data_IF_064448759963
#
_entry.id   IF_064448759963
#
_cell.length_a   1.000
_cell.length_b   1.000
_cell.length_c   1.000
_cell.angle_alpha   90.00
_cell.angle_beta   90.00
_cell.angle_gamma   90.00
#
_symmetry.space_group_name_H-M   'P 1'
#
loop_
_entity.id
_entity.type
_entity.pdbx_description
1 polymer ?
#
# COMPACT_ATOMS: atom_id res chain seq x y z
N UNK A 1 -0.86 12.91 4.18
CA UNK A 1 0.51 12.61 3.37
C UNK A 1 -0.13 12.68 1.81
N UNK A 2 0.69 12.89 1.07
CA UNK A 2 -0.05 12.65 -0.22
C UNK A 2 0.51 11.49 -0.61
N UNK A 3 -0.46 10.55 -1.54
CA UNK A 3 0.24 9.40 -2.29
C UNK A 3 1.66 9.11 -2.72
N UNK A 4 2.30 9.98 -3.19
CA UNK A 4 3.16 10.71 -4.21
C UNK A 4 4.06 10.13 -2.78
N UNK A 5 3.97 11.29 -1.70
CA UNK A 5 4.82 11.16 -0.15
C UNK A 5 5.05 9.53 0.11
N UNK A 6 4.28 9.18 -0.08
CA UNK A 6 3.68 7.57 0.53
C UNK A 6 4.20 6.68 0.07
N UNK A 7 4.35 6.74 -1.67
CA UNK A 7 4.80 5.52 -2.99
C UNK A 7 6.55 6.35 -2.40
N UNK A 8 7.03 7.88 -2.69
CA UNK A 8 8.28 8.22 -2.34
C UNK A 8 9.09 7.35 -0.72
N UNK A 9 8.00 7.18 0.00
CA UNK A 9 8.65 6.56 1.48
C UNK A 9 9.18 5.16 1.30
N UNK A 10 7.74 4.07 0.27
CA UNK A 10 8.61 3.25 0.85
C UNK A 10 9.23 2.89 -0.15
N UNK A 11 10.14 3.42 -1.25
CA UNK A 11 11.10 3.25 -2.08
C UNK A 11 12.05 3.29 -1.08
N UNK A 12 11.89 4.37 -0.24
CA UNK A 12 13.25 4.90 0.80
C UNK A 12 13.69 3.84 1.46
N UNK A 13 12.37 3.26 2.40
CA UNK A 13 12.38 2.08 3.06
C UNK A 13 12.62 0.92 2.37
N UNK A 14 12.58 0.29 1.52
CA UNK A 14 13.08 -0.33 0.52
C UNK A 14 14.67 -0.37 0.27
N UNK A 15 14.99 0.92 -0.12
CA UNK A 15 16.52 1.03 -0.29
C UNK A 15 17.39 0.98 1.29
N UNK A 16 16.74 1.38 2.60
CA UNK A 16 17.51 1.16 3.28
C UNK A 16 17.30 0.15 4.19
N UNK A 17 16.48 -1.40 3.71
CA UNK A 17 16.11 -2.35 4.06
C UNK A 17 17.19 -3.11 3.20
N UNK A 18 17.66 -2.77 2.18
CA UNK A 18 18.63 -3.03 1.30
C UNK A 18 20.23 -2.47 1.93
N UNK A 19 20.39 -1.63 2.64
CA UNK A 19 21.41 -1.49 3.41
C UNK A 19 22.57 -2.42 4.02
N UNK A 20 23.74 -2.48 3.96
CA UNK A 20 24.55 -3.82 4.48
C UNK A 20 24.81 -3.17 6.18
N UNK A 21 24.63 -1.99 6.55
CA UNK A 21 24.55 -1.49 7.86
C UNK A 21 23.68 -1.59 8.76
N UNK A 22 22.09 -2.20 8.45
CA UNK A 22 21.12 -2.12 9.19
C UNK A 22 20.85 -3.06 10.50
N UNK A 23 20.80 -2.28 11.67
CA UNK A 23 20.79 -3.61 12.12
C UNK A 23 19.36 -3.63 12.16
N UNK A 24 19.07 -5.35 12.82
CA UNK A 24 17.48 -6.32 13.26
C UNK A 24 16.47 -5.04 13.97
N UNK A 25 16.21 -4.61 14.77
CA UNK A 25 15.62 -3.48 15.54
C UNK A 25 15.23 -2.25 14.10
N UNK A 26 16.01 -1.76 13.45
CA UNK A 26 15.78 -0.83 12.46
C UNK A 26 15.27 -1.61 11.30
N UNK A 27 15.73 -3.01 10.92
CA UNK A 27 14.93 -3.52 9.80
C UNK A 27 13.41 -3.92 10.08
N UNK A 28 13.21 -4.17 11.74
CA UNK A 28 12.06 -4.66 11.99
C UNK A 28 10.97 -3.41 11.76
N UNK A 29 11.40 -2.22 12.37
CA UNK A 29 10.70 -0.63 12.41
C UNK A 29 10.58 -0.10 11.21
N UNK A 30 11.41 -0.45 10.04
CA UNK A 30 11.57 0.31 8.43
C UNK A 30 9.92 -1.01 8.04
N UNK A 31 10.35 -2.47 8.34
CA UNK A 31 9.47 -2.83 7.78
C UNK A 31 8.18 -2.98 8.33
N UNK A 32 7.58 -2.70 9.58
CA UNK A 32 6.60 -2.56 9.76
C UNK A 32 5.79 -1.27 9.42
N UNK A 33 6.96 -0.39 9.14
CA UNK A 33 6.16 0.72 8.71
C UNK A 33 6.04 0.93 7.20
N UNK A 34 6.76 0.04 6.27
CA UNK A 34 6.44 -0.61 5.25
C UNK A 34 5.26 -0.84 4.42
N UNK A 35 4.72 -2.05 5.51
CA UNK A 35 3.57 -2.80 5.77
C UNK A 35 2.34 -1.72 5.97
N UNK A 36 2.41 -1.26 6.79
CA UNK A 36 1.48 -0.03 6.85
C UNK A 36 1.38 1.29 5.72
N UNK A 37 2.32 1.68 4.91
CA UNK A 37 2.20 2.57 4.12
C UNK A 37 1.57 1.60 2.49
N UNK A 38 1.99 0.63 2.55
CA UNK A 38 1.34 -0.28 1.44
C UNK A 38 0.07 -0.70 1.70
N UNK A 39 -0.41 -0.75 2.48
CA UNK A 39 -1.88 -0.75 3.16
C UNK A 39 -2.25 0.64 2.80
N UNK A 40 -2.27 1.45 3.21
CA UNK A 40 -2.81 2.90 2.73
C UNK A 40 -2.83 2.83 1.37
N UNK A 41 -1.70 2.60 0.80
CA UNK A 41 -1.78 3.29 -0.94
C UNK A 41 -2.67 2.16 -1.36
N UNK A 42 -2.65 0.73 -1.39
CA UNK A 42 -3.70 0.11 -1.89
C UNK A 42 -5.03 0.43 -1.46
N UNK A 43 -5.70 0.62 -0.21
CA UNK A 43 -7.02 1.81 -0.13
C UNK A 43 -7.14 3.05 -1.07
N UNK A 44 -6.46 3.64 -1.27
CA UNK A 44 -6.04 4.80 -2.10
C UNK A 44 -6.42 4.59 -3.32
N UNK A 45 -5.78 3.67 -3.52
CA UNK A 45 -6.18 2.84 -5.37
C UNK A 45 -7.44 2.39 -5.20
N UNK A 46 -8.09 1.34 -4.40
CA UNK A 46 -9.06 1.39 -4.49
C UNK A 46 -10.37 1.96 -4.45
N UNK A 47 -9.98 3.22 -3.59
CA UNK A 47 -10.72 4.08 -3.67
C UNK A 47 -11.43 5.06 -4.74
N UNK A 48 -9.64 5.03 -5.40
CA UNK A 48 -9.70 5.78 -6.89
C UNK A 48 -10.18 5.04 -7.58
N UNK A 49 -10.10 3.84 -8.21
CA UNK A 49 -10.47 2.21 -9.04
C UNK A 49 -12.54 3.14 -8.52
N UNK A 50 -13.30 2.64 -7.66
CA UNK A 50 -14.15 2.78 -7.27
C UNK A 50 -14.90 4.23 -7.78
N UNK A 51 -14.12 5.27 -7.48
CA UNK A 51 -14.46 6.73 -8.49
C UNK A 51 -14.75 6.70 -10.28
N UNK A 52 -13.37 5.71 -10.62
CA UNK A 52 -13.23 5.47 -12.21
C UNK A 52 -14.45 4.93 -12.52
N UNK A 53 -14.78 3.63 -11.72
CA UNK A 53 -16.00 2.94 -12.23
C UNK A 53 -17.42 3.37 -12.24
N UNK A 54 -17.45 4.34 -11.17
CA UNK A 54 -18.64 4.84 -11.08
C UNK A 54 -19.01 6.49 -12.25
N UNK A 55 -17.64 6.63 -12.20
CA UNK A 55 -17.90 7.69 -13.57
C UNK A 55 -18.41 7.56 -14.85
N UNK A 56 -17.44 6.08 -14.83
CA UNK A 56 -17.66 5.04 -16.44
C UNK A 56 -19.18 4.54 -16.53
N UNK A 57 -19.83 4.72 -15.22
CA UNK A 57 -21.10 3.73 -15.50
C UNK A 57 -21.40 2.06 -15.30
N UNK A 58 -20.33 1.80 -15.32
CA UNK A 58 -19.95 0.31 -14.63
C UNK A 58 -20.04 0.57 -13.13
N UNK A 59 -21.51 0.14 -12.93
CA UNK A 59 -21.56 -0.78 -11.41
C UNK A 59 -21.29 -2.13 -11.67
N UNK A 60 -19.96 -2.71 -11.39
CA UNK A 60 -19.65 -3.90 -11.52
C UNK A 60 -19.97 -4.09 -9.79
N UNK A 61 -20.91 -4.90 -9.37
CA UNK A 61 -21.18 -5.94 -8.49
C UNK A 61 -20.21 -6.72 -8.06
N UNK A 62 -19.17 -5.97 -6.97
CA UNK A 62 -17.91 -6.85 -6.81
C UNK A 62 -18.66 -8.06 -5.36
N UNK A 63 -19.04 -9.08 -6.19
CA UNK A 63 -19.64 -10.42 -5.76
C UNK A 63 -18.17 -10.31 -4.42
N UNK A 64 -18.76 -10.46 -3.23
CA UNK A 64 -18.19 -11.43 -2.64
C UNK A 64 -17.46 -12.63 -2.27
N UNK A 65 -15.82 -12.47 -2.37
CA UNK A 65 -15.19 -13.47 -2.38
C UNK A 65 -15.27 -13.44 -0.66
N UNK A 66 -16.15 -14.78 -0.73
CA UNK A 66 -16.17 -15.04 0.89
C UNK A 66 -14.86 -15.98 0.90
N UNK A 67 -14.94 -15.63 2.73
CA UNK A 67 -13.61 -17.01 3.11
C UNK A 67 -13.33 -17.72 2.17
N UNK A 68 -12.05 -18.47 1.68
CA UNK A 68 -11.89 -19.76 2.08
C UNK A 68 -10.88 -19.95 3.10
N UNK A 69 -11.21 -21.08 3.84
CA UNK A 69 -9.95 -21.83 4.91
C UNK A 69 -8.81 -22.56 4.21
#
# INVERSE_FOLDING_TARGET
>A
MSFETDVSRIEEIAQKLNASDITLEQSLALFEEGMRLAKELEKALEEAKRKVEIVLGEETDTVEITNLE
#
